data_IF_109554012332
#
_entry.id   IF_109554012332
#
_cell.length_a   1.000
_cell.length_b   1.000
_cell.length_c   1.000
_cell.angle_alpha   90.00
_cell.angle_beta   90.00
_cell.angle_gamma   90.00
#
_symmetry.space_group_name_H-M   'P 1'
#
loop_
_entity.id
_entity.type
_entity.pdbx_description
1 polymer ?
#
# COMPACT_ATOMS: atom_id res chain seq x y z
N UNK A 1 2.23 17.25 1.09
CA UNK A 1 0.74 16.47 0.96
C UNK A 1 1.24 15.39 0.18
N UNK A 2 0.82 14.28 0.52
CA UNK A 2 0.71 13.04 -0.21
C UNK A 2 -0.58 12.51 -1.16
N UNK A 3 -0.90 12.73 -2.52
CA UNK A 3 -2.38 12.41 -3.44
C UNK A 3 -2.74 10.71 -2.65
N UNK A 4 -3.96 10.77 -2.65
CA UNK A 4 -4.69 9.71 -2.23
C UNK A 4 -5.73 9.46 -3.14
N UNK A 5 -5.63 8.26 -3.95
CA UNK A 5 -6.95 8.17 -4.68
C UNK A 5 -7.69 6.79 -4.68
N UNK A 6 -8.89 6.83 -5.41
CA UNK A 6 -9.81 6.07 -5.06
C UNK A 6 -9.66 4.79 -6.36
N UNK A 7 -9.81 3.68 -6.58
CA UNK A 7 -9.58 2.61 -7.28
C UNK A 7 -9.49 3.24 -8.92
N UNK A 8 -10.88 3.97 -9.02
CA UNK A 8 -11.11 4.55 -10.15
C UNK A 8 -10.43 5.52 -10.88
N UNK A 9 -9.62 6.26 -9.69
CA UNK A 9 -8.77 7.74 -10.16
C UNK A 9 -7.66 7.04 -10.30
N UNK A 10 -7.32 5.58 -9.92
CA UNK A 10 -6.04 4.84 -10.20
C UNK A 10 -6.12 4.16 -11.81
N UNK A 11 -7.06 3.70 -12.25
CA UNK A 11 -7.50 3.18 -12.91
C UNK A 11 -7.20 3.81 -14.41
N UNK A 12 -7.91 5.17 -13.86
CA UNK A 12 -7.26 6.37 -14.73
C UNK A 12 -6.23 6.66 -15.18
N UNK A 13 -5.49 6.91 -14.14
CA UNK A 13 -3.89 7.25 -14.14
C UNK A 13 -3.21 6.21 -14.85
N UNK A 14 -3.23 5.11 -14.60
CA UNK A 14 -2.65 3.88 -15.41
C UNK A 14 -2.96 3.86 -17.01
N UNK A 15 -4.31 4.67 -17.09
CA UNK A 15 -4.89 3.96 -18.89
C UNK A 15 -4.29 5.68 -19.33
N UNK A 16 -3.92 6.25 -18.71
CA UNK A 16 -3.68 7.73 -19.09
C UNK A 16 -1.59 7.44 -19.09
N UNK A 17 -1.38 6.89 -18.53
CA UNK A 17 -0.22 6.43 -18.59
C UNK A 17 0.35 5.69 -19.91
N UNK A 18 -0.22 4.86 -19.89
CA UNK A 18 0.06 3.73 -20.89
C UNK A 18 -0.46 4.38 -21.84
N UNK A 19 -1.14 5.34 -22.39
CA UNK A 19 -1.74 5.83 -23.30
C UNK A 19 -0.67 6.83 -24.10
N UNK A 20 0.06 7.69 -23.23
CA UNK A 20 1.23 8.37 -23.15
C UNK A 20 2.54 7.99 -23.62
N UNK A 21 2.78 6.34 -23.48
CA UNK A 21 3.79 5.90 -23.09
C UNK A 21 4.01 5.00 -24.42
N UNK A 22 3.31 4.76 -25.44
CA UNK A 22 3.12 3.61 -26.42
C UNK A 22 2.91 2.53 -26.17
N UNK A 23 2.68 1.18 -27.08
CA UNK A 23 2.05 -0.06 -26.95
C UNK A 23 3.00 -0.96 -26.26
N UNK A 24 4.12 -0.42 -25.46
CA UNK A 24 5.40 -1.09 -25.33
C UNK A 24 5.77 -0.77 -23.54
N UNK A 25 5.16 -0.21 -23.19
CA UNK A 25 5.63 0.58 -21.60
C UNK A 25 4.76 -0.46 -20.52
N UNK A 26 3.49 -1.06 -20.33
CA UNK A 26 3.29 -2.52 -19.75
C UNK A 26 3.75 -3.00 -18.82
N UNK A 27 4.90 -3.91 -20.08
CA UNK A 27 6.23 -4.57 -19.57
C UNK A 27 6.83 -3.30 -18.22
N UNK A 28 7.11 -2.08 -18.87
CA UNK A 28 8.13 -1.16 -18.24
C UNK A 28 7.79 -0.97 -16.66
N UNK A 29 6.13 -0.57 -16.16
CA UNK A 29 5.62 -0.43 -15.48
C UNK A 29 6.00 -1.57 -14.29
N UNK A 30 5.10 -2.28 -14.66
CA UNK A 30 5.01 -3.88 -14.27
C UNK A 30 7.19 -4.17 -13.90
N UNK A 31 7.80 -4.20 -14.38
CA UNK A 31 9.15 -4.10 -14.45
C UNK A 31 9.44 -3.12 -12.91
N UNK A 32 9.42 -1.98 -13.17
CA UNK A 32 8.93 -0.94 -12.53
C UNK A 32 8.57 -1.48 -10.99
N UNK A 33 7.49 -1.46 -10.75
CA UNK A 33 6.70 -2.47 -9.50
C UNK A 33 7.56 -3.17 -9.24
N UNK A 34 7.56 -4.56 -9.57
CA UNK A 34 8.15 -5.69 -9.29
C UNK A 34 10.04 -5.42 -8.65
N UNK A 35 10.80 -4.39 -9.35
CA UNK A 35 11.95 -4.11 -8.71
C UNK A 35 11.70 -3.74 -7.63
N UNK A 36 10.73 -2.56 -7.28
CA UNK A 36 10.45 -1.67 -6.44
C UNK A 36 10.26 -2.53 -4.88
N UNK A 37 9.12 -4.00 -5.31
CA UNK A 37 9.00 -4.91 -4.43
C UNK A 37 9.71 -5.24 -3.93
N UNK A 38 11.08 -5.74 -4.95
CA UNK A 38 12.52 -6.69 -4.73
C UNK A 38 13.17 -5.56 -4.01
N UNK A 39 13.20 -4.16 -4.36
CA UNK A 39 14.38 -3.92 -3.20
C UNK A 39 13.46 -3.73 -1.24
N UNK A 40 12.28 -3.22 -1.80
CA UNK A 40 11.49 -3.48 -0.15
C UNK A 40 11.90 -4.86 0.39
N UNK A 41 11.21 -5.80 -0.24
CA UNK A 41 11.95 -7.51 0.38
C UNK A 41 12.86 -7.51 0.37
N UNK A 42 14.00 -6.86 -0.40
CA UNK A 42 15.67 -7.26 0.54
C UNK A 42 15.95 -6.40 1.74
N UNK A 43 15.40 -5.05 2.09
CA UNK A 43 15.68 -4.13 2.90
C UNK A 43 14.93 -4.77 4.16
N UNK A 44 13.68 -5.33 4.23
CA UNK A 44 13.00 -6.14 5.42
C UNK A 44 14.07 -7.92 5.67
N UNK A 45 14.46 -8.32 5.01
CA UNK A 45 15.51 -9.39 4.75
C UNK A 45 16.79 -8.80 5.68
N UNK A 46 17.21 -7.62 5.39
CA UNK A 46 18.04 -7.52 6.14
C UNK A 46 19.39 -7.90 4.61
N UNK A 47 18.89 -8.11 3.65
CA UNK A 47 19.74 -9.08 2.62
C UNK A 47 19.18 -9.60 1.88
N UNK A 48 19.31 -10.53 0.64
CA UNK A 48 18.72 -11.35 -0.11
C UNK A 48 19.32 -12.71 0.24
N UNK A 49 20.90 -13.08 0.01
CA UNK A 49 21.89 -13.72 -0.26
C UNK A 49 21.28 -14.98 0.74
N UNK A 50 20.91 -16.09 0.51
CA UNK A 50 20.37 -16.99 1.19
C UNK A 50 19.27 -17.53 1.87
N UNK A 51 18.35 -16.38 2.20
CA UNK A 51 16.91 -16.53 2.01
C UNK A 51 16.21 -16.92 1.27
N UNK A 52 14.87 -17.43 1.89
CA UNK A 52 14.23 -18.24 1.22
C UNK A 52 12.78 -17.13 1.47
N UNK A 53 11.98 -16.86 -0.19
CA UNK A 53 11.07 -15.80 -0.17
C UNK A 53 9.77 -16.64 -1.00
N UNK A 54 9.02 -16.74 -0.10
CA UNK A 54 7.29 -17.03 -0.60
C UNK A 54 6.62 -16.38 -1.25
N UNK A 55 6.56 -16.47 -2.86
CA UNK A 55 5.67 -15.24 -3.36
C UNK A 55 4.07 -16.03 -3.22
N UNK A 56 3.22 -15.36 -3.08
CA UNK A 56 2.03 -15.60 -3.54
C UNK A 56 1.22 -14.80 -4.58
N UNK A 57 0.93 -15.58 -5.43
CA UNK A 57 0.56 -15.06 -6.65
C UNK A 57 -0.59 -15.30 -7.30
N UNK A 58 -1.48 -14.20 -8.09
CA UNK A 58 -2.64 -14.07 -8.91
C UNK A 58 -2.40 -14.30 -10.22
N UNK A 59 -3.39 -14.00 -10.88
CA UNK A 59 -3.59 -14.31 -12.58
C UNK A 59 -3.11 -12.73 -13.01
N UNK A 60 -3.52 -11.89 -12.62
CA UNK A 60 -3.51 -10.31 -12.85
C UNK A 60 -2.22 -9.53 -12.74
N UNK A 61 -1.50 -8.60 -12.99
CA UNK A 61 -0.76 -7.50 -12.86
C UNK A 61 -0.14 -7.47 -11.38
N UNK A 62 -1.10 -7.93 -10.92
CA UNK A 62 -0.48 -8.16 -9.15
C UNK A 62 0.67 -8.99 -8.86
N UNK A 63 0.48 -10.44 -9.48
CA UNK A 63 0.87 -11.10 -9.50
C UNK A 63 2.13 -11.72 -10.52
N UNK A 64 2.20 -10.74 -11.67
CA UNK A 64 3.53 -10.31 -12.24
C UNK A 64 4.07 -9.48 -11.55
N UNK A 65 4.19 -8.49 -11.00
CA UNK A 65 4.98 -7.64 -10.17
C UNK A 65 5.53 -8.63 -9.32
N UNK A 66 4.61 -9.36 -8.27
CA UNK A 66 5.47 -10.24 -7.60
C UNK A 66 6.42 -11.00 -8.42
N UNK A 67 6.11 -11.63 -9.44
CA UNK A 67 6.72 -12.49 -10.47
C UNK A 67 8.04 -11.56 -10.84
N UNK A 68 8.16 -10.32 -11.39
CA UNK A 68 8.75 -9.89 -11.23
C UNK A 68 10.33 -9.48 -10.23
N UNK A 69 9.55 -9.40 -8.91
CA UNK A 69 10.23 -9.11 -7.52
C UNK A 69 10.95 -10.41 -7.04
N UNK A 70 10.39 -11.46 -7.51
CA UNK A 70 10.88 -12.95 -7.45
C UNK A 70 12.68 -13.04 -8.15
N UNK A 71 12.13 -12.89 -9.79
CA UNK A 71 13.30 -12.78 -10.47
C UNK A 71 14.72 -11.85 -10.01
N UNK A 72 14.28 -11.06 -9.35
CA UNK A 72 15.41 -9.48 -8.72
C UNK A 72 16.07 -10.52 -7.50
N UNK A 73 15.27 -10.69 -6.35
CA UNK A 73 15.60 -11.30 -5.32
C UNK A 73 16.17 -12.61 -5.83
N UNK A 74 15.80 -13.39 -6.91
CA UNK A 74 17.08 -15.16 -7.52
C UNK A 74 18.23 -14.26 -7.74
N UNK A 75 18.02 -13.22 -8.66
CA UNK A 75 19.44 -12.55 -9.12
C UNK A 75 20.60 -11.99 -8.03
N UNK A 76 19.59 -11.87 -7.13
CA UNK A 76 20.78 -11.16 -5.62
C UNK A 76 20.59 -12.19 -4.39
N UNK A 77 20.26 -13.69 -4.82
CA UNK A 77 20.99 -14.80 -4.33
C UNK A 77 19.77 -15.17 -3.33
N UNK A 78 18.66 -15.04 -3.07
CA UNK A 78 17.24 -15.38 -2.68
C UNK A 78 16.67 -16.91 -3.36
N UNK A 79 16.39 -17.63 -2.83
CA UNK A 79 15.30 -18.74 -2.81
C UNK A 79 14.04 -18.27 -2.97
N UNK A 80 13.44 -18.35 -4.07
CA UNK A 80 11.76 -18.12 -4.39
C UNK A 80 11.36 -19.53 -5.18
N UNK A 81 10.09 -19.66 -4.28
CA UNK A 81 8.78 -20.20 -4.40
C UNK A 81 8.14 -19.57 -4.29
N UNK A 82 6.92 -20.35 -5.17
CA UNK A 82 5.53 -19.64 -5.52
C UNK A 82 4.59 -20.50 -5.25
N UNK A 83 3.10 -19.47 -5.41
CA UNK A 83 1.82 -20.27 -4.30
C UNK A 83 1.22 -19.65 -5.28
N UNK A 84 0.35 -20.83 -5.99
CA UNK A 84 -0.90 -19.87 -6.68
C UNK A 84 -2.02 -19.23 -5.68
N UNK A 85 -2.59 -17.84 -5.86
CA UNK A 85 -3.36 -17.61 -4.71
C UNK A 85 -4.60 -18.61 -4.60
N UNK A 86 -4.75 -19.04 -5.72
CA UNK A 86 -6.09 -20.43 -5.55
C UNK A 86 -5.85 -21.20 -4.67
N UNK A 87 -4.45 -21.89 -4.53
CA UNK A 87 -4.16 -22.83 -3.83
C UNK A 87 -3.58 -22.83 -2.58
N UNK A 88 -3.60 -21.43 -2.20
CA UNK A 88 -3.52 -20.72 -0.32
C UNK A 88 -4.34 -21.05 0.79
N UNK A 89 -5.44 -21.64 0.43
CA UNK A 89 -6.18 -21.67 1.50
C UNK A 89 -6.15 -23.26 2.23
N UNK A 90 -6.04 -22.95 3.45
CA UNK A 90 -5.12 -24.24 4.57
C UNK A 90 -4.14 -24.31 4.11
N UNK A 91 -3.14 -23.89 3.70
CA UNK A 91 -1.68 -23.73 4.09
C UNK A 91 -1.42 -23.01 5.29
N UNK A 92 -0.58 -23.97 5.72
CA UNK A 92 0.63 -23.04 7.11
C UNK A 92 1.72 -22.66 6.40
N UNK A 93 2.50 -21.52 6.68
CA UNK A 93 3.44 -21.34 6.28
C UNK A 93 4.11 -20.31 7.82
N UNK A 94 5.69 -21.06 8.09
CA UNK A 94 6.11 -20.83 9.31
C UNK A 94 7.72 -20.56 8.85
N UNK A 95 8.60 -19.71 9.88
CA UNK A 95 9.92 -19.60 9.61
C UNK A 95 10.99 -20.39 8.83
N UNK A 96 10.19 -22.26 9.00
CA UNK A 96 10.96 -23.28 8.42
C UNK A 96 10.69 -22.81 6.89
N UNK A 97 9.54 -22.42 6.43
CA UNK A 97 8.83 -22.33 5.07
C UNK A 97 9.85 -21.23 4.28
N UNK A 98 9.70 -20.18 4.92
CA UNK A 98 9.75 -19.09 4.23
C UNK A 98 10.55 -17.90 5.32
N UNK A 99 11.49 -16.96 5.12
CA UNK A 99 12.39 -15.86 5.73
C UNK A 99 10.75 -14.48 5.32
N UNK A 100 10.24 -14.08 4.70
CA UNK A 100 9.24 -14.02 3.71
C UNK A 100 8.38 -14.19 3.01
N UNK A 101 7.02 -13.33 3.40
CA UNK A 101 6.04 -13.50 2.20
C UNK A 101 5.35 -12.72 1.58
N UNK A 102 5.55 -12.95 0.04
CA UNK A 102 5.18 -12.10 -0.45
C UNK A 102 3.57 -11.75 -1.10
N UNK A 103 2.22 -11.11 -0.49
CA UNK A 103 1.47 -11.30 -0.84
C UNK A 103 1.54 -10.34 -2.22
N UNK A 104 1.29 -11.11 -3.63
CA UNK A 104 0.32 -10.86 -4.27
C UNK A 104 -0.24 -11.25 -5.18
N UNK A 105 -1.36 -11.49 -4.61
CA UNK A 105 -2.24 -12.57 -5.06
C UNK A 105 -3.26 -11.55 -5.73
N UNK A 106 -4.21 -10.73 -5.52
CA UNK A 106 -4.68 -9.56 -5.85
C UNK A 106 -4.56 -7.84 -5.16
N UNK A 107 -4.49 -7.22 -5.96
CA UNK A 107 -4.34 -5.66 -5.98
C UNK A 107 -5.95 -5.21 -6.13
N UNK A 108 -6.10 -3.80 -6.70
CA UNK A 108 -7.10 -3.15 -6.75
C UNK A 108 -8.58 -3.61 -7.19
N UNK A 109 -8.64 -4.46 -8.17
CA UNK A 109 -9.46 -4.73 -9.18
C UNK A 109 -10.00 -6.42 -8.69
N UNK A 110 -9.93 -6.67 -7.31
CA UNK A 110 -9.84 -7.82 -6.67
C UNK A 110 -11.56 -7.58 -6.04
N UNK A 111 -12.25 -8.79 -6.78
CA UNK A 111 -13.64 -8.72 -6.13
C UNK A 111 -14.08 -10.08 -5.73
N UNK A 112 -14.92 -10.15 -4.45
CA UNK A 112 -15.16 -11.97 -4.25
C UNK A 112 -14.44 -12.11 -2.86
N UNK A 113 -14.33 -13.33 -2.13
CA UNK A 113 -13.81 -13.82 -1.30
C UNK A 113 -12.50 -14.60 -1.77
N UNK A 114 -11.43 -14.58 -0.50
CA UNK A 114 -10.14 -15.13 -0.59
C UNK A 114 -9.57 -15.65 0.45
N UNK A 115 -9.14 -16.97 0.50
CA UNK A 115 -8.83 -17.72 1.90
C UNK A 115 -7.60 -17.09 1.76
N UNK A 116 -6.53 -17.03 2.51
CA UNK A 116 -5.01 -16.57 2.06
C UNK A 116 -4.74 -17.80 3.30
N UNK A 117 -3.21 -18.43 2.87
CA UNK A 117 -2.55 -19.23 3.79
C UNK A 117 -2.45 -18.47 5.26
N UNK A 118 -2.60 -19.37 6.38
CA UNK A 118 -2.22 -19.03 7.53
C UNK A 118 -0.78 -18.96 7.95
N UNK A 119 -0.31 -17.70 7.83
CA UNK A 119 1.52 -17.30 7.73
C UNK A 119 1.37 -16.88 9.71
N UNK A 120 2.65 -17.74 10.09
CA UNK A 120 2.61 -17.83 11.83
C UNK A 120 4.60 -17.16 11.69
N UNK A 121 4.79 -16.10 12.42
CA UNK A 121 6.09 -15.70 12.70
C UNK A 121 6.84 -15.18 11.35
N UNK A 122 6.15 -15.04 10.52
CA UNK A 122 6.73 -14.74 9.22
C UNK A 122 6.27 -13.66 8.47
N UNK A 123 7.50 -12.41 8.54
CA UNK A 123 7.17 -10.87 7.77
C UNK A 123 6.24 -10.96 6.29
N UNK A 124 5.48 -10.19 6.61
CA UNK A 124 4.54 -10.01 4.95
C UNK A 124 4.54 -8.81 4.40
N UNK A 125 5.04 -8.77 3.11
CA UNK A 125 4.52 -7.79 2.22
C UNK A 125 4.13 -7.95 1.05
N UNK A 126 3.00 -7.04 1.26
CA UNK A 126 2.02 -6.98 0.32
C UNK A 126 2.27 -5.79 -1.26
N UNK A 127 1.64 -6.22 -2.04
CA UNK A 127 2.18 -5.73 -3.42
C UNK A 127 1.05 -4.96 -3.56
N UNK A 128 0.77 -3.50 -4.03
CA UNK A 128 -0.11 -2.86 -4.09
C UNK A 128 -0.89 -2.56 -3.21
N UNK A 129 -1.69 -3.35 -2.44
CA UNK A 129 -2.67 -3.02 -1.35
C UNK A 129 -2.76 -4.87 -0.43
N UNK A 130 -3.02 -5.28 0.40
CA UNK A 130 -3.44 -6.28 1.10
C UNK A 130 -4.25 -7.04 0.74
N UNK A 131 -4.28 -8.67 -0.06
CA UNK A 131 -5.18 -9.00 -0.78
C UNK A 131 -6.55 -9.24 -0.08
N UNK A 132 -7.61 -9.04 -0.53
CA UNK A 132 -9.00 -8.82 0.53
C UNK A 132 -9.05 -7.63 1.00
N UNK A 133 -8.08 -6.50 0.96
CA UNK A 133 -8.70 -5.28 1.36
C UNK A 133 -9.45 -4.28 0.87
N UNK A 134 -10.56 -3.97 0.57
CA UNK A 134 -11.35 -3.57 -0.52
C UNK A 134 -10.40 -1.75 -0.57
N UNK A 135 -9.89 -2.00 -1.60
CA UNK A 135 -9.13 -0.52 -2.29
C UNK A 135 -9.88 1.02 -2.17
N UNK A 136 -11.28 0.67 -2.04
CA UNK A 136 -12.22 1.86 -1.93
C UNK A 136 -12.39 2.62 -0.64
N UNK A 137 -13.13 1.79 0.45
CA UNK A 137 -13.22 1.86 1.71
C UNK A 137 -12.40 1.13 2.45
N UNK A 138 -11.26 0.36 2.54
CA UNK A 138 -10.89 -0.59 3.17
C UNK A 138 -12.14 -1.93 4.42
N UNK A 139 -12.99 -2.25 3.61
CA UNK A 139 -13.67 -3.07 4.06
C UNK A 139 -13.18 -4.46 4.13
N UNK A 140 -13.44 -5.86 4.92
CA UNK A 140 -13.07 -6.87 4.89
C UNK A 140 -13.86 -7.54 4.76
N UNK A 141 -14.29 -8.82 3.95
CA UNK A 141 -15.51 -9.55 3.92
C UNK A 141 -14.73 -10.61 3.84
N UNK A 142 -13.54 -11.39 3.88
CA UNK A 142 -13.05 -12.31 4.47
C UNK A 142 -12.02 -12.13 5.45
N UNK A 143 -10.99 -13.40 5.15
CA UNK A 143 -9.39 -13.54 5.73
C UNK A 143 -8.56 -12.32 5.00
N UNK A 144 -7.91 -11.46 5.27
CA UNK A 144 -6.69 -11.33 4.70
C UNK A 144 -5.58 -11.38 5.90
N UNK A 145 -4.00 -11.41 4.79
CA UNK A 145 -3.22 -11.38 5.90
C UNK A 145 -2.50 -10.26 6.30
N UNK A 146 -2.20 -9.91 7.32
CA UNK A 146 -1.94 -8.58 8.01
C UNK A 146 -0.53 -8.59 7.19
N UNK A 147 0.32 -7.45 6.60
CA UNK A 147 1.41 -7.33 6.62
C UNK A 147 2.11 -6.37 6.93
N UNK A 148 3.08 -6.35 7.25
CA UNK A 148 4.10 -5.88 8.00
C UNK A 148 4.54 -4.35 7.04
N UNK A 149 4.96 -4.94 6.02
CA UNK A 149 4.75 -3.18 4.67
C UNK A 149 4.21 -3.67 3.53
N UNK A 150 3.33 -2.68 2.96
CA UNK A 150 2.81 -2.88 2.03
C UNK A 150 3.63 -1.63 0.76
N UNK A 151 4.00 -2.13 -0.34
CA UNK A 151 3.83 -1.51 -1.25
C UNK A 151 3.20 -0.96 -2.45
N UNK A 152 3.22 0.41 -2.44
CA UNK A 152 1.96 0.72 -3.58
C UNK A 152 2.54 1.90 -4.82
N UNK A 153 1.86 2.17 -5.48
CA UNK A 153 2.50 2.21 -6.63
C UNK A 153 1.64 3.77 -7.29
N UNK A 154 2.37 4.53 -7.32
CA UNK A 154 2.04 5.81 -7.70
C UNK A 154 1.33 6.88 -6.47
N UNK A 155 -0.08 6.66 -6.04
CA UNK A 155 -0.41 6.63 -4.60
C UNK A 155 -1.26 5.92 -3.73
N UNK A 156 -1.58 6.18 -2.37
CA UNK A 156 -1.84 4.78 -1.66
C UNK A 156 -3.58 5.23 -2.26
N UNK A 157 -4.24 3.75 -2.06
CA UNK A 157 -5.81 3.99 -2.34
C UNK A 157 -6.14 4.63 -0.94
N UNK A 158 -7.57 4.91 -1.14
CA UNK A 158 -8.24 5.39 -0.18
C UNK A 158 -8.85 4.51 0.89
N UNK A 159 -8.98 3.01 0.20
CA UNK A 159 -9.26 2.01 1.33
C UNK A 159 -7.70 1.56 2.35
N UNK A 160 -6.84 1.94 2.09
CA UNK A 160 -5.47 1.64 3.12
C UNK A 160 -5.40 2.81 3.72
N UNK A 161 -6.10 3.90 4.05
CA UNK A 161 -6.37 4.84 5.06
C UNK A 161 -7.87 4.86 5.88
N UNK A 162 -8.32 4.20 5.22
CA UNK A 162 -9.87 4.23 5.80
C UNK A 162 -10.47 2.72 6.56
N UNK A 163 -11.83 2.49 7.15
CA UNK A 163 -12.47 1.09 7.69
C UNK A 163 -11.07 0.67 7.95
N UNK A 164 -11.09 -0.81 8.11
CA UNK A 164 -10.50 -1.82 7.95
C UNK A 164 -8.95 -1.79 7.63
N UNK A 165 -8.46 -1.08 6.91
CA UNK A 165 -7.71 -1.02 5.79
C UNK A 165 -6.16 -0.55 6.33
N UNK A 166 -6.35 0.39 7.60
CA UNK A 166 -5.00 0.75 8.23
C UNK A 166 -4.39 -0.40 8.81
N UNK A 167 -5.44 -1.50 9.45
CA UNK A 167 -5.07 -2.67 10.54
C UNK A 167 -4.20 -3.25 9.73
N UNK A 168 -4.33 -3.78 8.63
CA UNK A 168 -3.67 -4.79 7.27
C UNK A 168 -2.43 -4.37 6.19
N UNK A 169 -2.13 -3.21 6.21
CA UNK A 169 -1.62 -2.74 5.44
C UNK A 169 0.10 -2.18 6.17
N UNK A 170 0.14 -2.39 7.26
CA UNK A 170 1.82 -1.83 7.51
C UNK A 170 2.23 -0.53 6.99
N UNK A 171 3.68 -0.59 7.50
CA UNK A 171 4.51 0.66 6.81
C UNK A 171 3.76 0.57 5.26
N UNK A 172 3.10 2.13 4.82
CA UNK A 172 3.00 1.85 3.78
C UNK A 172 4.32 2.54 2.80
N UNK A 173 5.07 2.04 1.67
CA UNK A 173 6.03 2.64 0.90
C UNK A 173 5.50 2.74 -0.60
N UNK A 174 5.38 4.18 -0.42
CA UNK A 174 4.61 4.27 -2.08
C UNK A 174 5.78 4.91 -3.15
N UNK A 175 5.54 4.11 -4.11
CA UNK A 175 6.68 4.18 -4.84
C UNK A 175 6.17 4.85 -6.67
N UNK A 176 6.89 5.72 -6.75
CA UNK A 176 7.11 6.60 -8.49
C UNK A 176 7.47 5.37 -9.23
N UNK A 177 6.05 4.92 -10.26
CA UNK A 177 6.60 4.06 -11.24
C UNK A 177 6.31 4.70 -12.47
N UNK A 178 6.18 5.85 -12.35
CA UNK A 178 5.89 7.13 -13.83
C UNK A 178 4.01 7.16 -14.29
N UNK A 179 3.21 6.72 -12.90
CA UNK A 179 1.94 7.53 -13.00
C UNK A 179 1.76 8.46 -12.40
N UNK A 180 1.75 9.51 -12.86
CA UNK A 180 0.94 11.22 -12.44
C UNK A 180 -0.40 11.00 -11.46
N UNK A 181 -0.80 11.18 -10.43
CA UNK A 181 -1.75 11.41 -9.83
C UNK A 181 -2.99 12.41 -10.59
N UNK A 182 -3.69 11.95 -11.65
CA UNK A 182 -4.31 13.29 -12.08
C UNK A 182 -5.67 13.63 -11.77
N UNK A 183 -5.91 14.38 -10.86
CA UNK A 183 -7.33 14.92 -10.86
C UNK A 183 -7.38 16.64 -9.94
N UNK A 184 -8.36 17.57 -10.46
CA UNK A 184 -8.83 18.18 -9.34
C UNK A 184 -9.14 17.84 -7.92
N UNK A 185 -9.59 16.94 -8.19
CA UNK A 185 -10.82 16.24 -6.97
C UNK A 185 -10.13 15.04 -6.21
N UNK A 186 -8.83 15.17 -5.93
CA UNK A 186 -7.95 13.88 -5.54
C UNK A 186 -7.93 15.08 -4.13
N UNK A 187 -7.87 13.30 -3.21
CA UNK A 187 -7.85 13.82 -1.70
C UNK A 187 -6.27 13.74 -0.91
N UNK A 188 -6.36 14.06 -0.26
CA UNK A 188 -4.64 14.33 0.45
C UNK A 188 -4.61 13.78 1.89
N UNK A 189 -3.27 13.37 2.20
CA UNK A 189 -2.82 12.80 3.30
C UNK A 189 -1.84 14.13 3.76
N UNK A 190 -2.42 14.68 4.60
CA UNK A 190 -1.84 16.12 5.64
C UNK A 190 -0.51 15.22 6.14
N UNK A 191 0.69 15.80 6.03
CA UNK A 191 1.97 15.49 6.88
C UNK A 191 2.27 16.48 7.87
N UNK A 192 3.04 16.34 9.10
CA UNK A 192 3.35 17.18 10.15
C UNK A 192 4.34 18.39 9.13
N UNK A 193 5.03 18.24 8.21
CA UNK A 193 5.59 18.74 7.21
C UNK A 193 4.92 20.10 6.50
N UNK A 194 3.61 19.71 5.97
CA UNK A 194 2.37 20.66 5.61
C UNK A 194 1.68 21.73 6.82
N UNK A 195 1.70 21.06 8.12
CA UNK A 195 0.99 21.76 9.03
C UNK A 195 2.38 22.52 9.74
N UNK A 196 3.46 22.26 9.67
CA UNK A 196 4.65 23.41 9.32
C UNK A 196 4.87 24.27 8.79
N UNK A 197 4.39 24.14 7.41
CA UNK A 197 4.49 25.00 6.25
C UNK A 197 2.69 25.65 6.38
N UNK A 198 1.79 25.28 7.39
CA UNK A 198 0.73 26.57 7.15
C UNK A 198 0.64 27.09 7.99
N UNK A 199 1.36 26.82 8.98
CA UNK A 199 1.22 27.26 10.49
C UNK A 199 2.28 29.02 10.22
N UNK A 200 1.57 30.36 10.88
CA UNK A 200 2.88 31.21 10.40
C UNK A 200 3.81 31.22 11.54
N UNK A 201 4.91 32.18 11.58
CA UNK A 201 5.86 32.08 12.87
C UNK A 201 5.76 32.73 13.72
N UNK A 202 5.35 31.90 15.33
CA UNK A 202 5.33 33.16 16.35
C UNK A 202 6.18 34.05 16.16
N UNK A 203 5.64 35.79 15.80
CA UNK A 203 6.25 36.38 16.32
C UNK A 203 6.41 36.56 18.03
N UNK A 204 7.78 37.14 18.43
CA UNK A 204 8.44 37.18 19.67
C UNK A 204 7.00 38.41 20.61
N UNK A 205 6.32 39.23 19.72
CA UNK A 205 5.69 39.94 20.33
C UNK A 205 3.81 39.32 20.74
N UNK A 206 4.04 38.36 20.41
CA UNK A 206 2.58 37.33 20.13
C UNK A 206 2.20 37.43 21.39
N UNK A 207 1.12 37.73 21.36
CA UNK A 207 0.36 37.44 22.80
C UNK A 207 -1.00 36.56 22.34
N UNK A 208 -1.95 36.36 23.64
CA UNK A 208 -3.15 35.43 23.17
C UNK A 208 -4.27 35.82 22.58
N UNK A 209 -4.35 37.18 22.20
CA UNK A 209 -5.08 38.10 21.57
C UNK A 209 -5.18 37.86 19.87
N UNK A 210 -3.49 37.44 19.42
CA UNK A 210 -3.32 37.60 17.91
C UNK A 210 -3.48 36.40 17.50
N UNK A 211 -3.21 35.20 18.02
CA UNK A 211 -3.70 34.14 17.95
C UNK A 211 -4.44 33.16 18.40
N UNK A 212 -6.01 33.96 18.51
CA UNK A 212 -6.96 33.10 18.92
C UNK A 212 -7.90 32.10 18.13
N UNK A 213 -7.59 30.99 18.23
CA UNK A 213 -8.58 30.08 17.51
C UNK A 213 -10.45 30.17 18.27
N UNK A 214 -11.21 30.76 17.19
CA UNK A 214 -12.61 30.59 17.07
C UNK A 214 -12.89 29.14 16.64
N UNK A 215 -13.48 28.02 17.91
CA UNK A 215 -14.39 27.37 17.31
C UNK A 215 -15.51 27.09 17.32
N UNK A 216 -16.39 26.96 16.30
CA UNK A 216 -17.84 26.87 16.25
C UNK A 216 -18.45 25.40 15.91
N UNK A 217 -18.95 25.35 17.30
CA UNK A 217 -18.99 23.36 17.02
C UNK A 217 -20.10 23.15 17.68
N UNK A 218 -20.25 21.74 17.56
CA UNK A 218 -21.35 21.45 18.76
C UNK A 218 -23.04 21.61 18.38
N UNK A 219 -23.96 21.09 18.94
CA UNK A 219 -25.20 21.36 18.90
C UNK A 219 -26.16 21.38 19.94
N UNK A 220 -27.28 21.76 20.30
CA UNK A 220 -28.00 22.04 21.38
C UNK A 220 -27.83 20.39 22.19
N UNK A 221 -27.51 20.59 23.53
CA UNK A 221 -27.32 19.10 24.68
C UNK A 221 -25.52 18.49 24.32
N UNK A 222 -25.28 18.94 22.72
CA UNK A 222 -23.55 18.39 22.45
C UNK A 222 -22.55 19.50 22.22
N UNK A 223 -22.62 20.15 23.34
CA UNK A 223 -21.91 21.21 23.55
C UNK A 223 -20.28 20.76 24.05
N UNK A 224 -20.21 19.25 24.51
CA UNK A 224 -18.99 18.89 25.22
C UNK A 224 -17.81 18.59 24.65
N UNK A 225 -17.36 17.86 23.50
CA UNK A 225 -16.62 18.45 22.29
C UNK A 225 -15.93 19.28 22.20
N UNK A 226 -16.71 20.50 22.03
CA UNK A 226 -16.63 21.41 21.38
C UNK A 226 -15.52 22.49 22.75
N UNK A 227 -15.63 21.44 24.13
CA UNK A 227 -14.81 22.28 25.31
C UNK A 227 -13.97 21.73 25.66
N UNK A 228 -13.43 20.78 25.26
CA UNK A 228 -12.23 20.05 25.18
C UNK A 228 -11.24 20.24 24.51
#
# INVERSE_FOLDING_TARGET
>A
MIAVLTPEQMKLADAAALSSAGEHHESVFIERAGYAVAQVARKMLGGSYGKQVLVIVGKGHNGDDGRVAAQWLQHWGAATTFMNADDAGGQFIDSRCADLVIDAAYGIGFHGSWTPPFVFDVPVLAVDIPSGVNALDGSVNSSVLVANRTVTFGAPKTGMLLGDGPSFCGEIDIVDVGIDPLDDDTAFLVEATDVAAWLPPRDRVSHKWNNAVRVIAGSAGMGGAASL
#
